data_IF_724281874312
#
_entry.id   IF_724281874312
#
_cell.length_a   1.000
_cell.length_b   1.000
_cell.length_c   1.000
_cell.angle_alpha   90.00
_cell.angle_beta   90.00
_cell.angle_gamma   90.00
#
_symmetry.space_group_name_H-M   'P 1'
#
loop_
_entity.id
_entity.type
_entity.pdbx_description
1 polymer ?
#
# COMPACT_ATOMS: atom_id res chain seq x y z
N UNK A 1 -19.62 -32.88 30.20
CA UNK A 1 -18.85 -32.34 29.20
C UNK A 1 -20.06 -32.00 28.10
N UNK A 2 -20.26 -31.26 28.19
CA UNK A 2 -21.28 -30.63 27.07
C UNK A 2 -20.00 -30.94 25.43
N UNK A 3 -20.59 -31.79 24.30
CA UNK A 3 -19.93 -31.46 23.33
C UNK A 3 -20.45 -30.12 22.86
N UNK A 4 -19.26 -29.74 22.02
CA UNK A 4 -20.13 -28.39 21.23
C UNK A 4 -20.88 -29.07 20.08
N UNK A 5 -22.38 -29.12 19.71
CA UNK A 5 -22.74 -29.43 18.84
C UNK A 5 -22.53 -28.60 18.10
N UNK A 6 -21.53 -28.65 17.25
CA UNK A 6 -21.41 -27.12 15.84
C UNK A 6 -22.28 -27.77 14.60
N UNK A 7 -22.93 -26.90 14.81
CA UNK A 7 -23.84 -26.73 13.46
C UNK A 7 -23.09 -26.97 12.00
N UNK A 8 -23.24 -27.65 11.72
CA UNK A 8 -23.03 -28.09 10.09
C UNK A 8 -23.49 -27.07 9.04
N UNK A 9 -22.76 -25.96 8.09
CA UNK A 9 -23.77 -25.06 7.35
C UNK A 9 -22.80 -25.38 6.37
N UNK A 10 -23.35 -25.04 5.04
CA UNK A 10 -23.17 -24.23 4.12
C UNK A 10 -23.42 -22.80 3.57
N UNK A 11 -22.03 -22.11 3.33
CA UNK A 11 -22.23 -20.79 2.90
C UNK A 11 -21.87 -20.28 1.66
N UNK A 12 -22.29 -19.62 1.04
CA UNK A 12 -22.06 -19.40 -0.54
C UNK A 12 -21.58 -17.39 -0.64
N UNK A 13 -20.25 -17.81 -1.56
CA UNK A 13 -19.59 -16.52 -1.09
C UNK A 13 -19.40 -16.20 -3.13
N UNK A 14 -19.57 -15.15 -3.47
CA UNK A 14 -19.64 -14.93 -5.14
C UNK A 14 -18.78 -14.26 -5.29
N UNK A 15 -17.49 -14.12 -5.99
CA UNK A 15 -16.47 -13.15 -6.59
C UNK A 15 -16.67 -12.73 -8.09
N UNK A 16 -17.24 -11.11 -8.50
CA UNK A 16 -17.09 -11.03 -9.62
C UNK A 16 -15.84 -11.46 -10.50
N UNK A 17 -15.94 -12.20 -11.62
CA UNK A 17 -14.56 -12.30 -12.44
C UNK A 17 -14.85 -12.18 -13.66
N UNK A 18 -14.82 -10.88 -13.73
CA UNK A 18 -14.10 -9.92 -15.32
C UNK A 18 -13.24 -10.65 -16.59
N UNK A 19 -12.17 -11.29 -15.86
CA UNK A 19 -11.26 -11.70 -16.81
C UNK A 19 -11.30 -12.74 -16.00
N UNK A 20 -11.20 -14.34 -17.10
CA UNK A 20 -11.55 -15.84 -17.11
C UNK A 20 -10.42 -15.93 -16.68
N UNK A 21 -8.58 -15.83 -17.30
CA UNK A 21 -7.22 -16.03 -16.91
C UNK A 21 -6.76 -15.53 -15.65
N UNK A 22 -7.42 -14.61 -15.09
CA UNK A 22 -6.99 -13.76 -13.56
C UNK A 22 -7.92 -14.92 -12.73
N UNK A 23 -8.96 -15.22 -13.10
CA UNK A 23 -9.73 -15.91 -12.29
C UNK A 23 -9.69 -17.51 -11.80
N UNK A 24 -8.63 -18.49 -13.04
CA UNK A 24 -8.31 -19.33 -13.10
C UNK A 24 -6.94 -19.45 -11.83
N UNK A 25 -6.14 -18.26 -12.04
CA UNK A 25 -4.87 -17.86 -11.43
C UNK A 25 -4.86 -17.83 -9.94
N UNK A 26 -6.51 -17.37 -9.79
CA UNK A 26 -7.44 -17.18 -8.30
C UNK A 26 -7.75 -18.45 -7.97
N UNK A 27 -7.66 -18.65 -8.54
CA UNK A 27 -8.72 -20.25 -8.23
C UNK A 27 -6.87 -21.49 -7.75
N UNK A 28 -6.32 -21.12 -8.38
CA UNK A 28 -5.02 -22.30 -8.49
C UNK A 28 -4.60 -21.67 -6.95
N UNK A 29 -4.35 -20.44 -6.91
CA UNK A 29 -3.72 -19.57 -5.78
C UNK A 29 -4.18 -19.96 -4.30
N UNK A 30 -5.87 -20.14 -4.46
CA UNK A 30 -6.43 -20.52 -3.27
C UNK A 30 -6.01 -22.29 -2.78
N UNK A 31 -5.99 -22.80 -3.67
CA UNK A 31 -5.38 -24.14 -3.51
C UNK A 31 -3.93 -24.05 -3.16
N UNK A 32 -2.81 -23.56 -3.96
CA UNK A 32 -1.44 -23.62 -2.83
C UNK A 32 -1.23 -22.82 -1.71
N UNK A 33 -1.93 -21.99 -1.42
CA UNK A 33 -1.75 -21.05 -0.52
C UNK A 33 -2.35 -20.68 0.75
N UNK A 34 -4.49 -21.47 0.45
CA UNK A 34 -4.74 -21.02 1.40
C UNK A 34 -5.30 -22.37 2.04
N UNK A 35 -5.01 -22.62 3.52
CA UNK A 35 -4.99 -23.93 4.12
C UNK A 35 -6.35 -23.39 4.97
N UNK A 36 -7.73 -23.79 4.34
CA UNK A 36 -9.14 -23.70 4.84
C UNK A 36 -9.19 -25.22 5.96
N UNK A 37 -9.89 -24.31 7.04
CA UNK A 37 -10.50 -25.51 7.97
C UNK A 37 -11.93 -25.74 8.00
N UNK A 38 -12.55 -25.65 6.72
CA UNK A 38 -13.48 -25.82 5.76
C UNK A 38 -13.44 -26.57 4.88
N UNK A 39 -14.67 -27.07 3.89
CA UNK A 39 -14.19 -27.68 3.00
C UNK A 39 -14.64 -26.54 1.73
N UNK A 40 -13.78 -26.51 0.82
CA UNK A 40 -14.11 -25.06 -0.15
C UNK A 40 -14.38 -26.04 -1.71
N UNK A 41 -15.87 -25.49 -2.24
CA UNK A 41 -15.86 -25.71 -3.84
C UNK A 41 -16.13 -24.76 -4.57
N UNK A 42 -15.46 -24.55 -5.42
CA UNK A 42 -15.46 -23.00 -6.42
C UNK A 42 -15.85 -23.67 -7.50
N UNK A 43 -16.74 -22.93 -8.55
CA UNK A 43 -17.08 -23.36 -9.76
C UNK A 43 -17.38 -21.27 -10.28
N UNK A 44 -16.94 -21.80 -11.80
CA UNK A 44 -17.24 -20.71 -12.35
C UNK A 44 -18.37 -20.64 -13.19
N UNK A 45 -19.02 -19.48 -12.91
CA UNK A 45 -21.10 -19.29 -13.37
C UNK A 45 -20.55 -17.69 -13.90
N UNK A 46 -20.86 -17.52 -15.46
CA UNK A 46 -21.42 -15.95 -15.97
C UNK A 46 -20.13 -15.23 -15.35
N UNK A 47 -19.15 -15.47 -15.87
CA UNK A 47 -18.00 -14.32 -15.43
C UNK A 47 -18.07 -13.78 -13.71
N UNK A 48 -18.08 -15.29 -13.02
CA UNK A 48 -18.00 -15.04 -11.53
C UNK A 48 -17.49 -16.39 -11.15
N UNK A 49 -16.40 -16.32 -9.92
CA UNK A 49 -16.54 -17.41 -9.22
C UNK A 49 -17.47 -17.40 -8.34
N UNK A 50 -17.89 -18.57 -8.02
CA UNK A 50 -18.91 -19.24 -6.91
C UNK A 50 -18.07 -20.26 -6.05
N UNK A 51 -18.24 -19.67 -4.72
CA UNK A 51 -17.24 -20.25 -3.73
C UNK A 51 -18.52 -20.86 -2.47
N UNK A 52 -18.23 -22.03 -2.43
CA UNK A 52 -18.92 -22.97 -1.33
C UNK A 52 -18.40 -23.54 -0.32
N UNK A 53 -19.17 -22.80 0.74
CA UNK A 53 -17.58 -23.42 2.23
C UNK A 53 -18.53 -23.98 3.22
N UNK A 54 -18.65 -25.73 3.20
CA UNK A 54 -18.94 -26.53 3.88
C UNK A 54 -18.64 -26.91 4.91
N UNK A 55 -18.86 -27.65 6.19
CA UNK A 55 -18.22 -27.17 7.68
C UNK A 55 -18.99 -27.16 8.90
N UNK A 56 -18.44 -27.45 9.73
CA UNK A 56 -18.39 -26.47 11.45
C UNK A 56 -18.74 -25.17 11.36
N UNK A 57 -19.84 -24.38 11.67
CA UNK A 57 -20.54 -23.08 11.23
C UNK A 57 -18.71 -22.26 11.92
N UNK A 58 -17.99 -22.63 13.22
CA UNK A 58 -16.97 -21.49 13.20
C UNK A 58 -15.96 -21.47 11.83
N UNK A 59 -15.66 -22.84 11.74
CA UNK A 59 -14.56 -22.74 10.69
C UNK A 59 -14.86 -22.24 9.61
N UNK A 60 -16.44 -22.32 8.95
CA UNK A 60 -17.27 -21.78 7.97
C UNK A 60 -16.84 -20.25 7.91
N UNK A 61 -17.23 -19.77 9.15
CA UNK A 61 -17.09 -18.26 9.42
C UNK A 61 -15.24 -18.03 9.09
N UNK A 62 -14.57 -18.59 9.76
CA UNK A 62 -13.33 -18.38 9.73
C UNK A 62 -12.51 -18.57 8.80
N UNK A 63 -13.04 -19.51 7.31
CA UNK A 63 -12.53 -19.78 6.06
C UNK A 63 -13.39 -18.65 4.88
N UNK A 64 -14.46 -18.25 5.35
CA UNK A 64 -14.70 -16.82 4.78
C UNK A 64 -13.92 -15.75 4.79
N UNK A 65 -13.50 -15.95 5.85
CA UNK A 65 -12.74 -14.32 6.47
C UNK A 65 -11.36 -14.30 6.00
N UNK A 66 -10.71 -15.58 5.72
CA UNK A 66 -9.64 -15.88 5.39
C UNK A 66 -9.70 -15.90 3.70
N UNK A 67 -10.85 -16.96 3.30
CA UNK A 67 -10.97 -16.39 1.86
C UNK A 67 -11.49 -15.21 1.10
N UNK A 68 -11.78 -14.22 2.07
CA UNK A 68 -12.27 -12.60 1.41
C UNK A 68 -11.05 -11.51 1.17
N UNK A 69 -10.29 -12.14 2.52
CA UNK A 69 -9.09 -11.51 3.05
C UNK A 69 -8.23 -11.66 1.35
N UNK A 70 -7.42 -13.17 1.38
CA UNK A 70 -6.74 -13.71 0.09
C UNK A 70 -7.53 -12.78 -1.20
N UNK A 71 -8.79 -13.12 -1.23
CA UNK A 71 -8.76 -12.48 -2.40
C UNK A 71 -9.07 -10.97 -2.77
N UNK A 72 -8.96 -10.56 -1.61
CA UNK A 72 -8.53 -8.86 -1.04
C UNK A 72 -6.96 -8.69 -1.65
N UNK A 73 -6.63 -9.08 -0.69
CA UNK A 73 -5.10 -8.97 -0.91
C UNK A 73 -4.29 -9.90 -2.40
N UNK A 74 -4.85 -10.52 -2.76
CA UNK A 74 -4.49 -11.46 -4.02
C UNK A 74 -4.47 -10.40 -5.15
N UNK A 75 -6.30 -9.90 -5.63
CA UNK A 75 -6.60 -8.96 -6.35
C UNK A 75 -6.17 -7.64 -6.32
N UNK A 76 -5.40 -7.20 -5.16
CA UNK A 76 -4.54 -6.12 -4.75
C UNK A 76 -3.45 -6.44 -5.32
N UNK A 77 -2.41 -7.30 -5.34
CA UNK A 77 -1.04 -8.15 -5.71
C UNK A 77 -1.37 -8.29 -7.55
N UNK A 78 -2.44 -8.37 -8.10
CA UNK A 78 -2.00 -8.33 -9.16
C UNK A 78 -2.90 -7.36 -10.07
N UNK A 79 -3.51 -5.77 -9.09
CA UNK A 79 -3.57 -5.02 -9.55
C UNK A 79 -1.89 -4.32 -9.69
N UNK A 80 -1.47 -4.61 -10.84
CA UNK A 80 0.11 -4.07 -11.23
C UNK A 80 -0.22 -2.63 -11.08
N UNK A 81 0.93 -2.01 -10.22
CA UNK A 81 0.78 -0.62 -10.35
C UNK A 81 1.01 0.00 -11.60
N UNK A 82 1.30 -0.43 -12.50
CA UNK A 82 1.09 0.25 -14.08
C UNK A 82 -0.05 0.30 -14.19
N UNK A 83 -1.39 -0.61 -13.66
CA UNK A 83 -2.85 -0.22 -13.68
C UNK A 83 -3.46 0.60 -12.69
N UNK A 84 -2.39 1.17 -12.23
CA UNK A 84 -3.01 2.58 -11.19
C UNK A 84 -3.61 1.22 -9.79
N UNK A 85 -3.13 1.90 -8.50
CA UNK A 85 -3.56 1.62 -7.04
C UNK A 85 -3.95 2.59 -6.12
N UNK A 86 -5.09 2.49 -5.94
CA UNK A 86 -6.02 3.63 -5.06
C UNK A 86 -5.03 3.72 -3.75
N UNK A 87 -5.28 5.40 -3.23
CA UNK A 87 -4.65 5.39 -2.04
C UNK A 87 -5.27 4.09 -0.91
N UNK A 88 -6.43 4.34 -0.67
CA UNK A 88 -7.62 3.59 0.07
C UNK A 88 -6.58 1.93 -0.18
N UNK A 89 -6.23 1.47 -0.82
CA UNK A 89 -5.81 0.14 -0.92
C UNK A 89 -4.40 0.31 -0.44
N UNK A 90 -3.31 1.24 -0.42
CA UNK A 90 -2.58 1.09 0.36
C UNK A 90 -2.72 1.35 1.59
N UNK A 91 -3.67 2.62 1.68
CA UNK A 91 -3.66 2.71 3.28
C UNK A 91 -4.24 1.37 4.31
N UNK A 92 -5.17 0.28 3.48
CA UNK A 92 -5.38 -0.67 4.66
C UNK A 92 -4.16 -1.68 4.69
N UNK A 93 -3.66 -1.80 3.04
CA UNK A 93 -2.08 -2.25 3.53
C UNK A 93 -0.87 -2.09 4.76
N UNK A 94 -1.06 -0.44 4.44
CA UNK A 94 -0.34 0.30 5.22
C UNK A 94 -0.57 0.20 6.91
N UNK A 95 -2.06 0.05 7.05
CA UNK A 95 -2.61 0.69 7.76
C UNK A 95 -2.35 2.30 7.84
N UNK A 96 -2.18 2.88 7.43
CA UNK A 96 -1.70 4.68 7.30
C UNK A 96 -2.54 4.89 5.94
N UNK A 97 -2.69 6.39 6.13
CA UNK A 97 -2.46 7.29 5.30
C UNK A 97 -1.29 7.51 4.60
N UNK A 98 -1.22 7.53 3.04
CA UNK A 98 0.27 7.79 2.78
C UNK A 98 0.06 8.69 1.41
N UNK A 99 0.93 10.22 1.74
CA UNK A 99 0.37 11.06 0.99
C UNK A 99 0.95 10.60 -0.65
N UNK A 100 0.25 10.76 -1.63
CA UNK A 100 0.47 9.47 -3.15
C UNK A 100 1.56 10.65 -3.63
N UNK A 101 1.61 12.12 -3.40
CA UNK A 101 2.27 12.94 -4.55
C UNK A 101 4.03 12.63 -4.12
N UNK A 102 4.11 12.26 -2.55
CA UNK A 102 5.12 12.05 -1.67
C UNK A 102 5.54 10.71 -1.95
N UNK A 103 5.21 9.60 -2.50
CA UNK A 103 5.24 8.24 -2.42
C UNK A 103 5.55 8.30 -4.07
N UNK A 104 5.04 8.59 -4.76
CA UNK A 104 5.63 8.95 -6.65
C UNK A 104 6.85 9.25 -6.68
N UNK A 105 6.92 10.45 -5.92
CA UNK A 105 8.41 11.32 -6.19
C UNK A 105 9.66 10.26 -5.08
N UNK A 106 9.03 9.83 -4.20
CA UNK A 106 10.15 8.66 -3.26
C UNK A 106 10.22 7.69 -4.58
N UNK A 107 9.43 6.78 -4.68
CA UNK A 107 9.48 5.68 -5.49
C UNK A 107 10.67 5.61 -7.04
N UNK A 108 10.10 7.15 -7.64
CA UNK A 108 10.94 7.55 -8.69
C UNK A 108 12.46 7.89 -8.58
N UNK A 109 13.15 8.41 -7.39
CA UNK A 109 14.29 8.61 -6.21
C UNK A 109 15.01 7.20 -6.25
N UNK A 110 14.07 6.68 -5.50
CA UNK A 110 14.72 5.56 -4.88
C UNK A 110 14.94 4.09 -5.89
N UNK A 111 14.26 4.18 -7.12
CA UNK A 111 14.16 2.94 -7.91
C UNK A 111 14.76 3.26 -9.68
N UNK A 112 14.58 4.87 -9.64
CA UNK A 112 14.50 5.37 -11.01
C UNK A 112 13.29 4.76 -12.20
N UNK A 113 12.29 4.02 -11.65
CA UNK A 113 11.42 3.93 -12.54
C UNK A 113 10.12 5.20 -12.77
N UNK A 114 9.24 4.94 -13.48
CA UNK A 114 8.61 5.87 -13.73
C UNK A 114 7.11 5.65 -12.41
N UNK A 115 6.90 6.75 -12.00
CA UNK A 115 5.69 7.29 -10.91
C UNK A 115 4.77 8.22 -11.02
N UNK A 116 3.53 8.10 -11.40
CA UNK A 116 2.71 9.24 -11.70
C UNK A 116 1.48 9.24 -10.55
N UNK A 117 0.43 10.21 -10.41
CA UNK A 117 -0.39 10.21 -9.20
C UNK A 117 -1.45 10.75 -10.17
N UNK A 118 -2.50 9.63 -10.30
CA UNK A 118 -3.69 11.12 -10.82
C UNK A 118 -5.20 10.82 -10.23
N UNK A 119 -5.90 11.50 -9.67
CA UNK A 119 -6.54 11.81 -8.42
C UNK A 119 -6.35 11.03 -7.06
N UNK A 120 -7.00 10.19 -6.90
CA UNK A 120 -6.54 9.05 -5.87
C UNK A 120 -5.91 7.85 -5.94
N UNK A 121 -5.58 7.81 -7.38
CA UNK A 121 -4.46 6.58 -7.87
C UNK A 121 -3.31 6.99 -8.46
N UNK A 122 -2.24 5.99 -8.19
CA UNK A 122 -0.67 6.11 -8.32
C UNK A 122 -0.37 4.97 -8.92
N UNK A 123 0.04 4.98 -10.02
CA UNK A 123 0.81 4.39 -11.47
C UNK A 123 2.20 3.98 -11.23
N UNK A 124 2.46 3.17 -11.35
CA UNK A 124 4.39 2.86 -11.58
C UNK A 124 4.75 1.75 -11.93
N UNK A 125 5.70 1.38 -12.74
CA UNK A 125 6.59 0.86 -13.20
C UNK A 125 7.40 -0.52 -11.98
N UNK A 126 6.56 -0.55 -11.19
CA UNK A 126 7.19 -1.60 -10.39
C UNK A 126 6.43 -2.40 -9.83
N UNK A 127 6.58 -3.69 -8.86
CA UNK A 127 5.70 -4.50 -8.42
C UNK A 127 5.31 -4.12 -6.85
N UNK A 128 3.83 -4.66 -6.72
CA UNK A 128 2.62 -4.42 -5.30
C UNK A 128 4.24 -4.28 -4.16
N UNK A 129 4.63 -5.01 -4.29
CA UNK A 129 5.52 -5.51 -3.00
C UNK A 129 6.36 -4.29 -2.63
N UNK A 130 7.28 -4.02 -4.01
CA UNK A 130 8.37 -2.54 -3.49
C UNK A 130 7.45 -1.45 -3.59
N UNK A 131 6.27 -1.53 -4.24
CA UNK A 131 5.55 -0.04 -3.70
C UNK A 131 4.98 0.03 -2.21
N UNK A 132 4.36 -1.42 -1.61
CA UNK A 132 3.67 -1.05 -0.62
C UNK A 132 5.40 -0.65 0.27
N UNK A 133 6.01 -1.60 0.63
CA UNK A 133 7.19 -1.07 1.25
C UNK A 133 8.00 0.29 1.14
N UNK A 134 7.98 0.87 -0.02
CA UNK A 134 8.24 2.03 -0.17
C UNK A 134 6.60 2.99 0.40
N UNK A 135 5.96 2.59 0.50
CA UNK A 135 4.66 3.26 0.91
C UNK A 135 4.79 3.36 2.70
N UNK A 136 5.20 1.95 3.07
CA UNK A 136 5.64 1.87 4.65
C UNK A 136 6.57 2.50 5.01
N UNK A 137 7.76 2.91 4.50
CA UNK A 137 8.65 4.00 4.87
C UNK A 137 8.19 5.28 4.53
N UNK A 138 7.45 6.05 3.79
CA UNK A 138 6.83 6.82 3.84
C UNK A 138 5.84 7.47 4.56
N UNK A 139 4.94 6.31 4.79
CA UNK A 139 3.79 6.83 6.41
C UNK A 139 4.80 6.40 7.81
N UNK A 140 5.75 5.97 7.69
CA UNK A 140 6.37 5.96 9.03
C UNK A 140 7.14 7.54 9.20
N UNK A 141 7.66 7.93 8.66
CA UNK A 141 8.17 9.47 8.33
C UNK A 141 7.01 10.39 8.47
N UNK A 142 6.06 10.15 7.73
CA UNK A 142 5.11 10.91 7.50
C UNK A 142 4.50 11.46 8.87
N UNK A 143 4.60 10.30 9.68
CA UNK A 143 3.67 9.97 11.18
C UNK A 143 4.86 10.54 12.17
N UNK A 144 6.22 10.49 12.19
CA UNK A 144 6.90 10.90 13.24
C UNK A 144 6.63 12.73 13.29
N UNK A 145 6.61 13.28 11.43
CA UNK A 145 6.37 15.00 11.51
C UNK A 145 5.15 14.98 11.39
N UNK A 146 3.92 14.62 11.71
CA UNK A 146 2.34 14.75 11.68
C UNK A 146 2.27 16.01 12.32
N UNK A 147 2.53 15.81 13.69
CA UNK A 147 1.91 16.52 14.61
C UNK A 147 2.58 18.13 14.58
N UNK A 148 3.93 18.15 13.80
CA UNK A 148 4.71 19.11 13.62
C UNK A 148 3.81 20.39 13.07
N UNK A 149 3.97 21.42 13.48
CA UNK A 149 2.90 23.34 13.22
C UNK A 149 4.22 23.56 12.02
N UNK A 150 4.25 23.12 11.05
CA UNK A 150 5.22 23.44 9.85
C UNK A 150 4.30 23.43 8.46
N UNK A 151 4.82 23.83 7.60
CA UNK A 151 3.97 24.11 5.71
C UNK A 151 3.79 22.55 5.77
N UNK A 152 2.55 22.30 4.87
CA UNK A 152 2.55 21.16 4.21
C UNK A 152 3.49 20.73 3.06
N UNK A 153 3.82 21.91 2.56
CA UNK A 153 5.18 21.74 1.56
C UNK A 153 6.55 21.43 2.17
N UNK A 154 7.08 21.99 3.13
CA UNK A 154 7.76 21.38 4.09
C UNK A 154 7.78 20.46 4.65
N UNK A 155 6.28 19.54 4.80
CA UNK A 155 6.37 18.29 5.46
C UNK A 155 6.47 17.07 4.21
N UNK A 156 6.13 17.60 3.40
CA UNK A 156 6.06 16.62 2.03
C UNK A 156 8.12 17.00 1.52
N UNK A 157 8.91 17.80 1.78
CA UNK A 157 10.29 17.54 1.46
C UNK A 157 10.47 16.90 2.68
N UNK A 158 10.49 17.29 4.27
CA UNK A 158 10.81 16.13 5.10
C UNK A 158 11.00 14.84 4.78
N UNK A 159 9.91 14.05 4.70
CA UNK A 159 9.11 13.07 4.35
C UNK A 159 9.74 12.00 3.15
N UNK A 160 9.58 12.99 2.40
CA UNK A 160 10.18 12.76 1.52
C UNK A 160 12.16 12.12 1.47
N UNK A 161 12.97 13.32 2.02
CA UNK A 161 14.33 13.15 2.27
C UNK A 161 14.61 11.98 3.47
N UNK A 162 13.48 12.21 4.04
CA UNK A 162 13.96 10.61 5.32
C UNK A 162 13.56 9.70 4.77
N UNK A 163 12.62 9.25 3.82
CA UNK A 163 12.63 8.02 3.20
C UNK A 163 13.17 7.69 2.34
N UNK A 164 13.98 8.69 1.59
CA UNK A 164 14.84 8.46 0.43
C UNK A 164 16.18 8.01 0.99
N UNK A 165 16.99 9.06 2.05
CA UNK A 165 18.26 8.97 2.33
C UNK A 165 18.34 8.84 3.84
N UNK A 166 17.37 8.04 4.66
CA UNK A 166 17.12 7.55 5.86
C UNK A 166 18.30 8.92 7.27
N UNK A 167 18.04 9.94 6.86
CA UNK A 167 18.20 11.28 7.70
C UNK A 167 17.01 11.82 8.36
N UNK A 168 17.30 12.01 9.59
CA UNK A 168 16.70 12.94 11.16
C UNK A 168 15.94 13.78 10.18
N UNK A 169 14.65 14.07 10.43
CA UNK A 169 13.80 15.39 10.11
C UNK A 169 14.55 16.69 10.61
N UNK A 170 15.44 16.55 11.44
CA UNK A 170 15.96 17.33 12.29
C UNK A 170 16.83 18.05 11.77
N UNK A 171 17.64 17.28 11.68
CA UNK A 171 19.32 17.03 10.51
C UNK A 171 18.97 18.02 9.31
N UNK A 172 17.81 17.44 8.06
CA UNK A 172 17.24 18.24 6.77
C UNK A 172 17.19 19.96 7.50
N UNK A 173 16.27 19.78 8.36
CA UNK A 173 15.94 21.15 8.93
C UNK A 173 17.45 22.00 9.18
N UNK A 174 18.30 21.57 9.64
CA UNK A 174 19.74 22.43 10.17
C UNK A 174 19.96 22.79 8.45
N UNK A 175 20.20 22.05 7.90
CA UNK A 175 21.02 21.59 6.27
C UNK A 175 19.91 23.03 5.62
N UNK A 176 18.98 22.62 5.27
CA UNK A 176 17.71 23.81 4.70
C UNK A 176 18.18 24.76 5.21
N UNK A 177 18.29 25.22 6.64
CA UNK A 177 18.13 26.75 7.53
C UNK A 177 20.17 27.14 7.11
N UNK A 178 21.13 26.19 7.19
CA UNK A 178 22.10 26.75 6.58
C UNK A 178 21.96 27.01 5.59
N UNK A 179 21.87 26.25 4.34
CA UNK A 179 21.69 26.85 2.88
C UNK A 179 21.15 27.72 2.51
N UNK A 180 20.17 28.48 3.08
CA UNK A 180 19.18 29.47 3.02
C UNK A 180 17.96 28.74 1.91
N UNK A 181 17.41 27.93 2.18
CA UNK A 181 16.55 27.22 1.26
C UNK A 181 15.27 27.40 1.86
N UNK A 182 14.90 27.64 3.29
CA UNK A 182 13.79 28.26 4.03
C UNK A 182 14.23 29.08 4.28
N UNK A 183 13.04 30.14 4.60
CA UNK A 183 13.05 31.24 5.39
C UNK A 183 12.30 30.78 7.59
N UNK A 184 12.60 32.36 8.27
CA UNK A 184 12.25 32.29 9.36
C UNK A 184 11.20 31.69 9.85
N UNK A 185 10.02 31.65 8.63
CA UNK A 185 8.73 30.97 9.16
C UNK A 185 8.90 29.77 8.40
N UNK A 186 9.78 29.05 8.24
CA UNK A 186 9.93 27.69 7.69
C UNK A 186 8.97 27.63 6.50
N UNK A 187 9.03 28.85 5.50
CA UNK A 187 8.60 28.45 4.51
C UNK A 187 9.59 28.26 3.49
N UNK A 188 9.55 27.23 2.26
CA UNK A 188 10.56 26.58 1.35
C UNK A 188 10.52 27.96 0.49
N UNK A 189 11.23 28.43 -0.18
CA UNK A 189 11.82 29.84 -0.90
C UNK A 189 11.54 29.33 -2.23
N UNK A 190 11.54 27.89 -2.52
CA UNK A 190 11.27 27.13 -3.98
C UNK A 190 10.69 25.87 -3.69
N UNK A 191 9.54 25.29 -5.06
CA UNK A 191 8.45 24.53 -5.16
C UNK A 191 9.14 22.96 -4.22
N UNK A 192 8.84 22.24 -3.35
CA UNK A 192 9.27 21.67 -2.72
C UNK A 192 10.23 20.57 -3.46
N UNK A 193 10.04 19.90 -4.62
CA UNK A 193 10.60 18.81 -5.60
C UNK A 193 12.26 19.30 -6.12
N UNK A 194 12.02 20.91 -6.10
CA UNK A 194 13.34 21.22 -6.82
C UNK A 194 14.02 21.67 -5.67
N UNK A 195 13.87 21.96 -4.05
CA UNK A 195 14.33 22.45 -2.64
C UNK A 195 14.80 20.65 -2.64
N UNK A 196 13.83 19.65 -2.52
CA UNK A 196 14.37 18.35 -2.55
C UNK A 196 15.87 18.01 -3.26
N UNK A 197 15.79 18.42 -4.49
CA UNK A 197 16.74 18.11 -5.47
C UNK A 197 18.47 18.89 -5.25
N UNK A 198 17.83 20.16 -4.81
CA UNK A 198 19.02 21.35 -4.06
C UNK A 198 19.83 20.17 -2.90
N UNK A 199 19.00 19.62 -1.72
CA UNK A 199 19.01 18.84 -0.59
C UNK A 199 19.35 17.68 -1.36
N UNK A 200 19.06 16.91 -2.12
CA UNK A 200 20.03 15.61 -2.71
C UNK A 200 21.50 16.23 -2.95
N UNK A 201 22.44 17.38 -3.53
CA UNK A 201 23.36 17.96 -3.76
C UNK A 201 24.24 17.97 -2.79
N UNK A 202 23.17 18.30 -1.14
CA UNK A 202 24.11 19.06 -0.39
C UNK A 202 24.57 17.76 0.79
N UNK A 203 23.33 16.71 0.48
CA UNK A 203 24.19 15.67 1.13
C UNK A 203 25.19 14.89 0.72
N UNK A 204 25.27 14.51 -1.10
CA UNK A 204 26.06 13.77 -1.33
C UNK A 204 27.20 14.38 -0.69
N UNK A 205 27.71 15.52 -0.15
CA UNK A 205 28.83 16.57 -0.02
C UNK A 205 29.59 16.28 1.33
N UNK A 206 28.71 15.77 2.23
CA UNK A 206 28.34 15.58 3.76
C UNK A 206 28.92 14.36 3.69
#
# INVERSE_FOLDING_TARGET
MPKPSGVYVEKTYTYPCPNTSICLEILQKIDEELSLEADLYAEFKLNKLVFKLMGLEPNVQSALVKLREFLTLYVSSKASPRRGIEANVIAKHVKRTVPLDVLAVVIRRILGVSAEVKGSTIYSDTDLETLLNIARKVAESYQRIELMSIPSSLKKLLVSAEAIYNVDHREVLEILRNAQLIDEDNELKAPWIQVLTELEGLLELS
#
